data_IF_174300929640
#
_entry.id   IF_174300929640
#
_cell.length_a   1.000
_cell.length_b   1.000
_cell.length_c   1.000
_cell.angle_alpha   90.00
_cell.angle_beta   90.00
_cell.angle_gamma   90.00
#
_symmetry.space_group_name_H-M   'P 1'
#
loop_
_entity.id
_entity.type
_entity.pdbx_description
1 polymer ?
#
# COMPACT_ATOMS: atom_id res chain seq x y z
N UNK A 1 23.40 -7.36 -67.65
CA UNK A 1 22.41 -7.39 -66.32
C UNK A 1 21.22 -6.65 -66.22
N UNK A 2 19.32 -7.05 -65.81
CA UNK A 2 19.01 -7.75 -64.47
C UNK A 2 18.53 -9.23 -64.88
N UNK A 3 18.68 -10.07 -64.65
CA UNK A 3 17.86 -11.28 -64.43
C UNK A 3 17.15 -11.39 -63.31
N UNK A 4 15.74 -11.53 -63.62
CA UNK A 4 14.74 -12.28 -61.76
C UNK A 4 15.08 -11.64 -60.66
N UNK A 5 14.19 -11.36 -60.34
CA UNK A 5 13.44 -11.02 -58.87
C UNK A 5 12.28 -11.03 -59.14
N UNK A 6 11.32 -11.39 -59.66
CA UNK A 6 10.31 -11.63 -59.59
C UNK A 6 9.58 -12.91 -59.11
N UNK A 7 10.32 -13.43 -58.17
CA UNK A 7 10.32 -14.52 -56.90
C UNK A 7 9.07 -14.44 -55.72
N UNK A 8 8.23 -15.64 -56.06
CA UNK A 8 7.50 -15.90 -55.93
C UNK A 8 6.59 -15.51 -54.30
N UNK A 9 5.43 -14.91 -54.67
CA UNK A 9 4.48 -14.45 -53.67
C UNK A 9 3.52 -15.73 -53.68
N UNK A 10 3.66 -16.50 -53.49
CA UNK A 10 2.63 -17.63 -52.71
C UNK A 10 1.32 -16.65 -51.78
N UNK A 11 0.69 -16.05 -51.94
CA UNK A 11 -0.25 -15.20 -51.49
C UNK A 11 -0.87 -16.45 -50.02
N UNK A 12 -1.09 -15.83 -49.15
CA UNK A 12 -1.54 -16.91 -47.96
C UNK A 12 -3.05 -17.09 -48.19
N UNK A 13 -3.04 -18.44 -47.77
CA UNK A 13 -4.80 -18.21 -48.08
C UNK A 13 -5.55 -18.26 -47.06
N UNK A 14 -6.91 -17.38 -47.43
CA UNK A 14 -8.05 -17.06 -46.32
C UNK A 14 -8.45 -17.97 -45.51
N UNK A 15 -8.39 -19.18 -45.57
CA UNK A 15 -8.43 -20.88 -44.88
C UNK A 15 -6.94 -20.64 -44.02
N UNK A 16 -6.13 -20.20 -44.23
CA UNK A 16 -5.05 -20.78 -43.19
C UNK A 16 -4.91 -20.01 -42.39
N UNK A 17 -5.65 -18.21 -42.49
CA UNK A 17 -5.51 -17.34 -41.76
C UNK A 17 -6.79 -17.72 -40.75
N UNK A 18 -7.78 -17.96 -41.20
CA UNK A 18 -9.32 -18.26 -40.47
C UNK A 18 -9.06 -19.52 -39.35
N UNK A 19 -8.43 -20.51 -39.61
CA UNK A 19 -7.54 -21.28 -38.76
C UNK A 19 -6.71 -20.95 -37.76
N UNK A 20 -5.97 -19.94 -38.05
CA UNK A 20 -5.06 -19.52 -37.31
C UNK A 20 -5.84 -18.60 -36.27
N UNK A 21 -6.86 -17.63 -36.33
CA UNK A 21 -7.25 -17.23 -35.42
C UNK A 21 -8.33 -18.42 -34.49
N UNK A 22 -8.86 -19.14 -35.11
CA UNK A 22 -9.99 -19.67 -34.51
C UNK A 22 -8.47 -20.58 -33.21
N UNK A 23 -7.69 -20.88 -33.45
CA UNK A 23 -6.70 -21.33 -32.51
C UNK A 23 -6.42 -20.71 -31.57
N UNK A 24 -6.06 -19.35 -32.17
CA UNK A 24 -5.78 -18.46 -31.16
C UNK A 24 -6.67 -17.47 -30.16
N UNK A 25 -8.23 -18.06 -30.47
CA UNK A 25 -9.04 -17.60 -29.68
C UNK A 25 -9.46 -18.86 -28.59
N UNK A 26 -9.02 -19.91 -28.98
CA UNK A 26 -9.26 -21.05 -27.96
C UNK A 26 -8.17 -21.09 -26.71
N UNK A 27 -6.91 -20.36 -27.29
CA UNK A 27 -5.52 -20.47 -26.51
C UNK A 27 -6.16 -19.17 -25.67
N UNK A 28 -6.60 -17.69 -26.05
CA UNK A 28 -6.62 -16.59 -25.17
C UNK A 28 -7.90 -17.10 -24.27
N UNK A 29 -8.85 -17.45 -24.87
CA UNK A 29 -10.15 -18.00 -23.91
C UNK A 29 -9.84 -19.00 -22.50
N UNK A 30 -8.46 -19.82 -22.50
CA UNK A 30 -8.14 -20.81 -21.55
C UNK A 30 -6.83 -19.74 -20.57
N UNK A 31 -6.29 -19.10 -21.27
CA UNK A 31 -5.66 -18.12 -20.74
C UNK A 31 -5.82 -16.51 -19.92
N UNK A 32 -7.41 -16.37 -20.02
CA UNK A 32 -7.76 -15.39 -19.15
C UNK A 32 -8.24 -15.83 -18.08
N UNK A 33 -8.89 -17.09 -17.94
CA UNK A 33 -9.43 -18.18 -17.21
C UNK A 33 -7.76 -18.00 -15.77
N UNK A 34 -6.57 -18.48 -16.48
CA UNK A 34 -5.42 -19.22 -15.46
C UNK A 34 -4.86 -17.85 -15.47
N UNK A 35 -4.22 -16.45 -16.27
CA UNK A 35 -4.16 -15.36 -15.44
C UNK A 35 -4.96 -14.72 -14.65
N UNK A 36 -6.07 -14.58 -14.41
CA UNK A 36 -6.77 -13.78 -13.54
C UNK A 36 -6.86 -14.63 -12.31
N UNK A 37 -6.91 -15.85 -12.34
CA UNK A 37 -6.94 -16.01 -11.02
C UNK A 37 -5.46 -16.34 -10.48
N UNK A 38 -4.85 -16.61 -10.94
CA UNK A 38 -3.14 -16.04 -10.77
C UNK A 38 -2.61 -15.11 -9.81
N UNK A 39 -2.93 -13.83 -10.87
CA UNK A 39 -3.01 -12.44 -10.85
C UNK A 39 -3.47 -12.02 -9.50
N UNK A 40 -5.01 -12.60 -9.34
CA UNK A 40 -5.58 -12.04 -7.91
C UNK A 40 -5.07 -12.59 -6.85
N UNK A 41 -4.18 -13.99 -6.85
CA UNK A 41 -3.98 -14.46 -5.99
C UNK A 41 -2.42 -13.87 -5.52
N UNK A 42 -1.77 -13.33 -6.34
CA UNK A 42 -0.70 -12.18 -6.65
C UNK A 42 -0.81 -11.15 -5.32
N UNK A 43 -1.93 -10.61 -6.21
CA UNK A 43 -2.08 -9.41 -5.50
C UNK A 43 -2.65 -9.21 -3.68
N UNK A 44 -3.05 -10.24 -3.65
CA UNK A 44 -3.56 -10.38 -2.18
C UNK A 44 -2.22 -10.95 -1.11
N UNK A 45 -1.31 -11.72 -1.77
CA UNK A 45 -0.23 -11.95 -1.19
C UNK A 45 0.27 -10.82 -1.36
N UNK A 46 0.61 -9.49 -2.10
CA UNK A 46 1.43 -8.91 -1.90
C UNK A 46 0.50 -7.67 -0.78
N UNK A 47 -0.29 -7.90 -0.70
CA UNK A 47 -1.16 -7.32 -0.02
C UNK A 47 -1.23 -7.19 1.63
N UNK A 48 -0.50 -8.57 2.00
CA UNK A 48 -0.18 -9.80 3.22
C UNK A 48 0.77 -9.10 3.38
N UNK A 49 2.09 -8.95 2.45
CA UNK A 49 3.26 -8.65 2.89
C UNK A 49 3.25 -6.91 2.98
N UNK A 50 2.34 -6.11 2.41
CA UNK A 50 2.29 -4.51 2.93
C UNK A 50 1.37 -4.20 4.24
N UNK A 51 0.57 -4.96 4.28
CA UNK A 51 0.33 -5.41 6.00
C UNK A 51 1.12 -5.73 6.67
N UNK A 52 1.88 -6.83 6.24
CA UNK A 52 2.97 -6.80 7.64
C UNK A 52 4.51 -5.80 7.75
N UNK A 53 4.49 -5.29 6.28
CA UNK A 53 5.47 -4.08 6.33
C UNK A 53 5.02 -3.27 6.79
N UNK A 54 3.62 -2.66 7.17
CA UNK A 54 2.89 -1.50 7.79
C UNK A 54 2.62 -1.63 9.14
N UNK A 55 2.33 -2.73 9.42
CA UNK A 55 2.91 -3.47 10.98
C UNK A 55 4.08 -3.33 11.68
N UNK A 56 5.15 -3.67 11.13
CA UNK A 56 6.79 -3.60 11.02
C UNK A 56 7.12 -2.05 10.85
N UNK A 57 6.41 -1.38 10.22
CA UNK A 57 6.87 0.27 10.83
C UNK A 57 6.28 0.76 12.13
N UNK A 58 5.34 0.38 12.30
CA UNK A 58 4.80 0.62 13.51
C UNK A 58 5.03 0.42 14.69
N UNK A 59 5.37 -0.84 14.73
CA UNK A 59 6.12 -1.48 15.89
C UNK A 59 7.59 -0.82 15.96
N UNK A 60 8.16 -1.40 14.72
CA UNK A 60 9.34 0.26 15.10
C UNK A 60 9.64 1.31 15.42
N UNK A 61 8.82 2.18 15.08
CA UNK A 61 8.33 3.67 15.31
C UNK A 61 8.45 3.27 17.13
N UNK A 62 7.08 2.87 17.27
CA UNK A 62 6.63 2.62 18.86
C UNK A 62 8.06 2.36 19.61
N UNK A 63 9.15 1.35 18.73
CA UNK A 63 9.69 1.10 19.89
C UNK A 63 11.20 2.18 20.19
N UNK A 64 11.32 2.55 18.97
CA UNK A 64 12.53 3.44 18.86
C UNK A 64 12.11 5.49 19.64
N UNK A 65 10.62 5.64 19.98
CA UNK A 65 10.31 6.95 19.69
C UNK A 65 9.58 6.43 21.83
N UNK A 66 9.47 5.44 21.70
CA UNK A 66 8.60 5.38 22.69
C UNK A 66 7.32 6.04 22.97
N UNK A 67 7.17 6.17 22.32
CA UNK A 67 5.31 6.73 21.76
C UNK A 67 4.49 5.71 21.78
N UNK A 68 4.17 4.96 22.12
CA UNK A 68 3.46 3.43 22.16
C UNK A 68 1.87 3.80 22.17
N UNK A 69 1.17 5.01 22.28
CA UNK A 69 -0.42 5.24 21.42
C UNK A 69 -0.05 6.17 20.46
N UNK A 70 0.66 6.41 19.36
CA UNK A 70 0.90 7.29 18.41
C UNK A 70 0.56 8.45 18.51
N UNK A 71 0.37 8.91 19.77
CA UNK A 71 0.16 10.40 20.10
C UNK A 71 1.07 11.43 19.60
N UNK A 72 2.26 11.61 19.30
CA UNK A 72 3.08 11.88 18.27
C UNK A 72 3.19 12.25 16.88
N UNK A 73 1.97 11.21 16.71
CA UNK A 73 1.38 11.41 14.85
C UNK A 73 0.12 11.84 14.88
N UNK A 74 -0.11 12.03 16.20
CA UNK A 74 -1.95 12.81 15.95
C UNK A 74 -2.90 12.09 14.90
N UNK A 75 -2.80 11.37 14.58
CA UNK A 75 -3.45 10.12 13.35
C UNK A 75 -4.78 10.22 12.97
N UNK A 76 -5.17 10.63 11.98
CA UNK A 76 -6.83 10.50 11.59
C UNK A 76 -7.02 8.97 11.57
N UNK A 77 -8.07 8.80 12.74
CA UNK A 77 -8.36 7.44 12.85
C UNK A 77 -9.36 6.69 11.52
N UNK A 78 -10.19 7.87 11.16
CA UNK A 78 -10.78 7.57 9.46
C UNK A 78 -10.09 7.58 8.34
N UNK A 79 -8.83 7.95 8.41
CA UNK A 79 -8.13 7.74 7.19
C UNK A 79 -6.69 7.24 7.50
N UNK A 80 -6.57 6.05 7.14
CA UNK A 80 -5.71 5.14 7.64
C UNK A 80 -4.07 5.40 6.64
N UNK A 81 -4.45 6.09 5.93
CA UNK A 81 -3.37 6.48 4.63
C UNK A 81 -2.42 7.99 5.07
N UNK A 82 -3.49 8.27 6.28
CA UNK A 82 -2.32 9.54 7.04
C UNK A 82 -1.44 8.95 7.49
N UNK A 83 -1.55 8.04 8.55
CA UNK A 83 -0.88 6.87 9.46
C UNK A 83 0.22 6.61 8.44
N UNK A 84 0.35 6.20 7.50
CA UNK A 84 1.11 5.33 6.41
C UNK A 84 1.83 6.52 5.92
N UNK A 85 1.33 7.90 5.53
CA UNK A 85 2.23 9.32 4.58
C UNK A 85 2.78 9.30 6.11
N UNK A 86 2.33 9.39 6.81
CA UNK A 86 3.06 10.20 7.96
C UNK A 86 4.62 9.46 8.84
N UNK A 87 4.60 7.81 8.42
CA UNK A 87 5.68 6.92 8.78
C UNK A 87 6.18 6.74 7.57
N UNK A 88 6.04 6.91 6.62
CA UNK A 88 6.62 7.65 5.37
C UNK A 88 7.77 8.50 5.40
N UNK A 89 7.53 9.61 6.46
CA UNK A 89 8.30 10.95 6.66
C UNK A 89 9.33 10.40 7.61
N UNK A 90 10.40 11.61 7.35
CA UNK A 90 11.27 11.91 8.15
C UNK A 90 10.35 12.59 9.57
N UNK A 91 10.69 11.76 11.01
CA UNK A 91 9.90 12.40 11.92
C UNK A 91 10.51 12.86 13.00
N UNK A 92 10.25 14.70 13.39
CA UNK A 92 11.38 14.42 14.05
C UNK A 92 10.61 15.30 15.48
N UNK A 93 10.93 14.95 16.37
CA UNK A 93 10.16 15.05 17.95
C UNK A 93 10.98 15.78 18.60
N UNK A 94 10.28 16.87 18.88
CA UNK A 94 10.90 18.66 20.19
C UNK A 94 9.97 18.56 20.83
N UNK A 95 10.44 18.64 22.23
CA UNK A 95 9.49 18.60 23.42
C UNK A 95 8.61 20.18 23.45
N UNK A 96 9.82 20.95 22.37
CA UNK A 96 9.66 22.69 22.99
C UNK A 96 8.59 22.63 21.19
N UNK A 97 8.57 22.33 20.30
CA UNK A 97 8.36 22.54 19.43
C UNK A 97 7.25 21.85 18.52
N UNK A 98 7.18 20.77 19.55
CA UNK A 98 6.20 19.35 18.58
C UNK A 98 7.10 18.57 17.51
N UNK A 99 5.93 18.41 16.92
CA UNK A 99 6.35 17.14 15.96
C UNK A 99 6.17 17.40 14.64
N UNK A 100 7.38 17.62 13.58
CA UNK A 100 7.30 17.73 12.26
C UNK A 100 7.58 16.97 11.24
N UNK A 101 6.94 16.66 9.72
CA UNK A 101 6.99 15.92 8.93
C UNK A 101 7.83 16.14 8.14
N UNK A 102 9.27 15.93 7.90
CA UNK A 102 9.86 15.69 6.49
C UNK A 102 9.22 15.11 5.18
N UNK A 103 8.92 14.90 4.33
CA UNK A 103 8.30 14.62 3.56
C UNK A 103 10.00 14.06 2.66
N UNK A 104 9.87 13.27 1.78
CA UNK A 104 11.66 12.87 0.93
C UNK A 104 11.01 12.87 -0.31
N UNK A 105 12.01 13.39 -1.27
CA UNK A 105 11.70 14.27 -2.67
C UNK A 105 11.12 13.02 -3.17
N UNK A 106 11.02 11.94 -2.81
CA UNK A 106 10.55 11.04 -4.45
C UNK A 106 9.04 10.04 -3.68
N UNK A 107 8.12 11.06 -2.31
CA UNK A 107 7.30 10.50 -2.17
C UNK A 107 6.11 10.38 -2.91
N UNK A 108 5.29 9.78 -3.13
CA UNK A 108 4.28 9.30 -4.30
C UNK A 108 2.72 10.38 -3.85
N UNK A 109 2.52 10.47 -2.60
CA UNK A 109 1.29 11.01 -1.57
C UNK A 109 1.61 12.86 -1.69
N UNK A 110 0.79 13.30 -2.30
CA UNK A 110 0.61 14.76 -2.45
C UNK A 110 -0.21 15.48 -0.94
N UNK A 111 0.12 16.90 -0.48
CA UNK A 111 0.00 17.62 0.23
C UNK A 111 1.17 17.53 1.62
N UNK A 112 0.92 18.82 2.38
CA UNK A 112 1.32 18.89 3.71
C UNK A 112 0.93 18.31 4.58
N UNK A 113 2.04 17.16 5.74
CA UNK A 113 1.59 17.10 6.61
C UNK A 113 1.26 17.80 7.95
N UNK A 114 0.42 17.95 8.93
CA UNK A 114 0.10 19.14 9.68
C UNK A 114 1.08 18.21 10.60
N UNK A 115 1.87 19.74 11.35
CA UNK A 115 2.82 19.68 12.52
C UNK A 115 1.56 18.58 13.59
N UNK A 116 2.45 18.74 14.32
CA UNK A 116 1.99 18.28 16.05
C UNK A 116 2.33 19.06 16.92
N UNK A 117 1.00 19.40 18.20
CA UNK A 117 1.68 20.38 18.84
C UNK A 117 2.19 19.98 19.84
N UNK A 118 3.48 20.08 20.60
CA UNK A 118 4.32 19.44 21.97
C UNK A 118 3.42 19.20 22.86
N UNK A 119 1.95 19.64 22.99
CA UNK A 119 1.47 19.32 24.44
C UNK A 119 0.65 17.78 24.26
N UNK A 120 1.18 16.86 22.91
CA UNK A 120 0.80 15.74 22.54
C UNK A 120 2.09 15.04 23.19
N UNK A 121 3.06 15.14 23.06
CA UNK A 121 4.27 14.31 23.31
C UNK A 121 4.11 14.14 25.22
N UNK A 122 4.04 13.16 25.21
CA UNK A 122 4.33 12.65 26.68
C UNK A 122 5.91 12.84 27.17
N UNK A 123 6.24 12.46 28.44
CA UNK A 123 7.17 12.95 29.10
C UNK A 123 8.22 11.62 29.16
N UNK A 124 7.10 10.15 28.13
CA UNK A 124 8.30 9.13 28.04
C UNK A 124 8.65 8.83 26.44
N UNK A 125 8.06 9.61 25.95
CA UNK A 125 8.45 9.52 24.31
C UNK A 125 10.01 10.38 24.30
N UNK A 126 10.56 10.08 23.40
CA UNK A 126 12.04 9.97 23.29
C UNK A 126 12.19 11.12 22.25
N UNK A 127 12.68 12.35 22.50
CA UNK A 127 12.95 13.41 21.42
C UNK A 127 13.90 13.02 20.17
N UNK A 128 13.93 12.83 19.07
CA UNK A 128 14.71 12.73 17.95
C UNK A 128 14.27 13.12 16.53
N UNK A 129 14.98 12.58 15.82
CA UNK A 129 14.98 12.15 14.46
C UNK A 129 14.55 10.63 13.82
N UNK A 130 13.83 10.20 13.45
CA UNK A 130 13.23 9.34 13.43
C UNK A 130 12.49 8.93 11.35
N UNK A 131 12.96 7.64 11.40
CA UNK A 131 12.19 7.17 9.95
C UNK A 131 13.19 7.29 8.67
N UNK A 132 12.88 7.57 7.52
CA UNK A 132 11.27 7.74 7.31
C UNK A 132 11.44 5.62 7.48
N UNK A 133 10.00 5.16 8.25
CA UNK A 133 9.93 3.62 8.12
C UNK A 133 9.46 3.15 7.21
N UNK A 134 8.75 3.84 6.31
CA UNK A 134 8.25 2.76 5.10
C UNK A 134 8.37 4.11 3.57
N UNK A 135 8.64 3.22 2.70
CA UNK A 135 9.07 3.53 1.29
C UNK A 135 7.62 4.74 0.94
N UNK A 136 8.34 5.75 1.00
CA UNK A 136 6.88 6.59 0.27
C UNK A 136 6.78 6.89 -0.79
N UNK A 137 8.16 5.94 -1.70
CA UNK A 137 7.63 6.42 -3.26
C UNK A 137 6.33 5.19 -3.72
N UNK A 138 6.30 4.46 -2.93
CA UNK A 138 5.36 3.34 -3.54
C UNK A 138 3.87 4.03 -2.88
N UNK A 139 2.95 3.49 -3.68
CA UNK A 139 1.70 3.56 -3.18
C UNK A 139 1.18 2.42 -2.42
N UNK A 140 0.79 2.42 -1.38
CA UNK A 140 0.91 1.38 -0.36
C UNK A 140 -0.54 0.74 -0.33
N UNK A 141 -1.72 1.60 -0.85
CA UNK A 141 -2.98 0.96 -1.14
C UNK A 141 -3.39 -0.47 -0.97
N UNK A 142 -4.41 -1.28 -0.85
CA UNK A 142 -4.46 -2.65 -1.03
C UNK A 142 -4.21 -2.58 -3.19
N UNK A 143 -3.89 -3.78 -3.59
CA UNK A 143 -4.20 -3.94 -4.64
C UNK A 143 -5.18 -5.26 -5.38
N UNK A 144 -5.40 -6.41 -4.23
CA UNK A 144 -6.23 -7.00 -4.36
C UNK A 144 -7.36 -6.38 -4.92
N UNK A 145 -8.25 -7.28 -5.47
CA UNK A 145 -9.97 -7.08 -6.26
C UNK A 145 -10.66 -6.89 -4.43
N UNK A 146 -11.83 -5.78 -5.02
CA UNK A 146 -12.46 -5.74 -4.17
C UNK A 146 -12.32 -4.73 -2.30
N UNK A 147 -10.62 -4.55 -2.58
CA UNK A 147 -10.13 -3.94 -1.33
C UNK A 147 -10.31 -2.54 -1.21
N UNK A 148 -10.79 -1.70 -0.04
CA UNK A 148 -10.52 -0.29 -0.38
C UNK A 148 -9.70 0.45 0.41
N UNK A 149 -9.25 -0.47 1.69
CA UNK A 149 -8.26 0.21 2.34
C UNK A 149 -7.60 -0.55 3.84
N UNK A 150 -6.92 -0.09 4.19
CA UNK A 150 -6.71 -0.77 5.54
C UNK A 150 -7.03 -0.09 7.04
N UNK A 151 -7.58 -1.05 7.48
CA UNK A 151 -8.01 -1.76 8.95
C UNK A 151 -6.45 -1.83 10.08
N UNK A 152 -6.04 -0.57 10.42
CA UNK A 152 -4.82 -0.78 11.47
C UNK A 152 -5.43 -0.86 13.25
N UNK A 153 -5.24 -1.54 13.88
CA UNK A 153 -5.27 -2.08 15.53
C UNK A 153 -4.09 -2.03 16.07
N UNK A 154 -4.35 -0.88 16.96
CA UNK A 154 -3.17 -0.95 17.86
C UNK A 154 -3.52 -1.36 19.23
N UNK A 155 -3.63 -2.13 19.68
CA UNK A 155 -3.51 -2.24 21.61
C UNK A 155 -2.34 -1.82 21.94
N UNK A 156 -2.24 -0.38 23.31
CA UNK A 156 -1.01 -0.11 23.79
C UNK A 156 -0.49 -0.87 24.91
N UNK A 157 -1.79 -1.80 25.83
CA UNK A 157 -1.26 -2.72 27.06
C UNK A 157 -0.31 -3.69 26.17
N UNK A 158 -0.84 -4.42 25.47
CA UNK A 158 -0.23 -6.24 24.40
C UNK A 158 0.79 -5.50 24.00
N UNK A 159 1.12 -4.10 22.97
CA UNK A 159 1.78 -3.73 22.61
C UNK A 159 1.63 -4.73 20.81
N UNK A 160 0.42 -4.96 20.74
CA UNK A 160 0.00 -6.01 19.67
C UNK A 160 -0.46 -5.03 18.63
N UNK A 161 0.11 -5.36 16.93
CA UNK A 161 -0.48 -4.47 16.28
C UNK A 161 -1.31 -5.33 14.94
N UNK A 162 -2.16 -5.19 14.50
CA UNK A 162 -2.68 -5.69 13.63
C UNK A 162 -2.80 -5.10 12.23
N UNK A 163 -2.84 -5.67 11.18
CA UNK A 163 -2.73 -4.61 9.51
C UNK A 163 -3.40 -5.54 8.82
N UNK A 164 -4.53 -5.00 8.32
CA UNK A 164 -5.50 -6.44 7.61
C UNK A 164 -6.21 -5.09 6.19
N UNK A 165 -6.41 -5.54 4.89
CA UNK A 165 -7.36 -5.05 3.87
C UNK A 165 -8.32 -5.54 4.20
N UNK A 166 -9.12 -4.34 4.21
CA UNK A 166 -10.74 -3.97 4.04
C UNK A 166 -11.53 -4.58 2.87
N UNK A 167 -12.11 -5.36 2.77
CA UNK A 167 -13.00 -5.61 1.93
C UNK A 167 -14.32 -4.64 1.69
N UNK A 168 -14.62 -3.74 0.32
CA UNK A 168 -15.45 -3.22 0.07
C UNK A 168 -16.86 -3.40 -0.23
N UNK A 169 -18.22 -3.10 0.13
CA UNK A 169 -19.13 -3.54 -0.20
C UNK A 169 -20.18 -2.79 -0.04
N UNK A 170 -21.67 -2.73 -0.59
CA UNK A 170 -22.61 -1.80 -0.21
C UNK A 170 -23.56 -2.31 1.17
N UNK A 171 -23.26 -2.96 1.81
CA UNK A 171 -24.06 -3.31 3.19
C UNK A 171 -23.49 -2.85 4.75
N UNK A 172 -24.35 -2.93 5.24
CA UNK A 172 -24.24 -2.29 6.60
C UNK A 172 -23.63 -3.04 8.04
N UNK A 173 -22.85 -3.73 7.77
CA UNK A 173 -22.47 -4.82 8.62
C UNK A 173 -20.59 -4.58 8.05
N UNK A 174 -19.97 -4.37 7.27
CA UNK A 174 -18.95 -4.25 6.91
C UNK A 174 -17.64 -3.47 7.60
N UNK A 175 -16.58 -3.75 8.16
CA UNK A 175 -15.74 -3.15 8.36
C UNK A 175 -14.96 -2.18 7.69
N UNK A 176 -14.85 -1.07 8.63
CA UNK A 176 -14.45 0.30 7.38
C UNK A 176 -13.12 0.37 7.56
N UNK A 177 -12.26 0.72 6.46
CA UNK A 177 -10.78 1.07 6.64
C UNK A 177 -10.88 2.37 8.00
N UNK A 178 -9.69 1.97 8.67
CA UNK A 178 -9.65 3.18 9.68
C UNK A 178 -8.43 2.82 10.61
N UNK A 179 -7.94 3.71 11.50
CA UNK A 179 -7.39 3.31 12.86
C UNK A 179 -7.47 2.92 14.16
N UNK A 180 -7.58 2.17 14.62
CA UNK A 180 -8.28 1.94 16.27
C UNK A 180 -7.09 1.74 17.17
N UNK A 181 -6.69 2.92 18.11
CA UNK A 181 -5.84 2.59 19.20
C UNK A 181 -6.49 2.11 20.18
N UNK A 182 -6.39 1.23 20.73
CA UNK A 182 -6.89 0.59 22.41
C UNK A 182 -6.10 1.13 23.04
N UNK A 183 -6.22 1.54 24.33
CA UNK A 183 -5.99 2.24 25.36
C UNK A 183 -6.29 1.50 26.58
N UNK A 184 -7.29 0.93 26.73
CA UNK A 184 -8.08 0.19 27.98
C UNK A 184 -7.56 -1.32 28.23
#
# INVERSE_FOLDING_TARGET
MMKKLLKQNKGFSLVELLVAILIMAVIAATAIMLFGGVLNSSKTRADAETAENIKRAILTYMNLTNDTDLSCLDVDKENPDDLIQKLSCIIKIDEKNGVTFTKPSNAAFEGDLSTVDAEKIDGTDIPGEYGPFLDGSKDMKPQAPDKVGWKINVDVKTQVVTVEAVKGGTEEEEEKPGVTIKTD
#
